data_IF_042430473625
#
_entry.id   IF_042430473625
#
_cell.length_a   1.000
_cell.length_b   1.000
_cell.length_c   1.000
_cell.angle_alpha   90.00
_cell.angle_beta   90.00
_cell.angle_gamma   90.00
#
_symmetry.space_group_name_H-M   'P 1'
#
loop_
_entity.id
_entity.type
_entity.pdbx_description
1 polymer ?
#
# COMPACT_ATOMS: atom_id res chain seq x y z
N UNK A 1 -8.02 -30.70 -4.20
CA UNK A 1 -7.35 -30.22 -3.18
C UNK A 1 -8.07 -29.24 -2.12
N UNK A 2 -8.69 -29.89 -1.34
CA UNK A 2 -9.52 -28.73 -0.20
C UNK A 2 -8.77 -27.33 0.11
N UNK A 3 -9.49 -26.29 -0.42
CA UNK A 3 -9.07 -25.44 0.30
C UNK A 3 -9.37 -25.72 1.63
N UNK A 4 -8.93 -25.82 2.70
CA UNK A 4 -9.15 -25.22 4.22
C UNK A 4 -8.89 -23.58 4.34
N UNK A 5 -10.19 -23.44 4.43
CA UNK A 5 -10.63 -21.94 4.95
C UNK A 5 -10.40 -21.82 6.74
N UNK A 6 -9.77 -20.79 6.75
CA UNK A 6 -8.53 -20.60 7.92
C UNK A 6 -9.35 -19.48 8.47
N UNK A 7 -9.77 -19.78 9.81
CA UNK A 7 -11.01 -18.81 10.88
C UNK A 7 -9.91 -17.90 11.59
N UNK A 8 -10.39 -16.25 10.72
CA UNK A 8 -9.43 -15.46 11.12
C UNK A 8 -10.01 -14.49 12.57
N UNK A 9 -9.31 -14.38 13.12
CA UNK A 9 -9.64 -12.84 14.07
C UNK A 9 -8.63 -11.40 13.91
N UNK A 10 -9.45 -11.09 13.72
CA UNK A 10 -9.08 -9.27 13.31
C UNK A 10 -9.08 -8.33 14.33
N UNK A 11 -7.82 -7.84 15.10
CA UNK A 11 -7.42 -6.78 15.85
C UNK A 11 -6.91 -5.55 15.19
N UNK A 12 -7.57 -4.27 15.53
CA UNK A 12 -7.14 -3.14 15.02
C UNK A 12 -8.51 -2.07 14.67
N UNK A 13 -7.89 -0.80 14.41
CA UNK A 13 -8.94 0.05 14.02
C UNK A 13 -9.43 0.10 12.94
N UNK A 14 -11.08 -0.45 12.53
CA UNK A 14 -11.57 -0.07 11.18
C UNK A 14 -11.48 0.96 10.47
N UNK A 15 -10.39 1.27 10.36
CA UNK A 15 -9.45 2.13 9.03
C UNK A 15 -10.04 1.37 8.07
N UNK A 16 -9.18 2.77 6.54
CA UNK A 16 -9.35 2.03 5.15
C UNK A 16 -8.35 0.53 4.73
N UNK A 17 -7.15 0.65 5.70
CA UNK A 17 -6.19 -0.10 5.79
C UNK A 17 -6.91 -1.66 6.11
N UNK A 18 -7.66 -1.40 7.76
CA UNK A 18 -8.49 -2.69 8.11
C UNK A 18 -9.39 -3.19 7.36
N UNK A 19 -10.46 -2.38 6.71
CA UNK A 19 -11.61 -2.82 5.77
C UNK A 19 -10.65 -3.75 4.33
N UNK A 20 -10.05 -2.81 3.72
CA UNK A 20 -9.17 -3.62 2.67
C UNK A 20 -8.75 -4.83 2.75
N UNK A 21 -8.06 -5.28 3.93
CA UNK A 21 -7.25 -6.49 4.51
C UNK A 21 -7.91 -7.56 4.90
N UNK A 22 -9.36 -7.31 5.32
CA UNK A 22 -11.04 -7.96 5.55
C UNK A 22 -11.25 -8.30 4.30
N UNK A 23 -11.96 -7.35 3.33
CA UNK A 23 -12.32 -8.05 2.43
C UNK A 23 -11.50 -9.07 1.66
N UNK A 24 -10.43 -8.30 1.38
CA UNK A 24 -9.10 -9.65 0.72
C UNK A 24 -9.12 -10.76 1.00
N UNK A 25 -9.37 -10.70 2.26
CA UNK A 25 -9.25 -12.34 3.18
C UNK A 25 -10.48 -12.98 2.80
N UNK A 26 -11.58 -12.36 2.86
CA UNK A 26 -12.81 -12.88 2.79
C UNK A 26 -13.37 -13.59 1.43
N UNK A 27 -12.36 -12.56 0.25
CA UNK A 27 -12.16 -13.14 -0.88
C UNK A 27 -11.11 -14.19 -1.53
N UNK A 28 -10.05 -13.83 -0.20
CA UNK A 28 -9.41 -15.43 -0.09
C UNK A 28 -9.39 -16.98 0.00
N UNK A 29 -11.40 -16.51 0.59
CA UNK A 29 -12.07 -17.84 1.20
C UNK A 29 -11.93 -17.89 2.96
N UNK A 30 -11.09 -16.61 3.71
CA UNK A 30 -11.11 -17.40 5.33
C UNK A 30 -12.52 -16.54 5.97
N UNK A 31 -12.71 -16.81 6.80
CA UNK A 31 -14.27 -17.08 7.55
C UNK A 31 -13.64 -16.07 8.90
N UNK A 32 -14.72 -14.68 9.30
CA UNK A 32 -14.09 -14.23 10.46
C UNK A 32 -14.98 -14.96 12.24
N UNK A 33 -13.85 -14.68 13.01
CA UNK A 33 -14.37 -14.92 14.60
C UNK A 33 -14.14 -13.77 15.21
N UNK A 34 -15.42 -13.78 16.40
CA UNK A 34 -14.83 -11.91 17.54
C UNK A 34 -14.21 -13.21 18.73
N UNK A 35 -14.43 -14.65 18.64
CA UNK A 35 -13.56 -14.97 19.57
C UNK A 35 -12.33 -15.63 19.06
N UNK A 36 -11.05 -14.92 19.95
CA UNK A 36 -9.78 -15.31 19.85
C UNK A 36 -9.10 -16.67 19.68
N UNK A 37 -10.04 -17.35 20.99
CA UNK A 37 -9.55 -18.87 20.70
C UNK A 37 -10.58 -19.70 19.67
N UNK A 38 -11.06 -19.63 19.07
CA UNK A 38 -11.37 -20.11 18.02
C UNK A 38 -10.91 -19.97 16.59
N UNK A 39 -9.66 -18.90 16.92
CA UNK A 39 -9.40 -18.46 15.93
C UNK A 39 -8.23 -19.51 15.22
N UNK A 40 -7.85 -20.24 13.93
CA UNK A 40 -6.92 -20.38 13.34
C UNK A 40 -5.67 -19.56 13.17
N UNK A 41 -6.00 -18.23 13.00
CA UNK A 41 -4.97 -17.13 12.80
C UNK A 41 -5.27 -15.52 13.41
N UNK A 42 -4.55 -15.31 14.27
CA UNK A 42 -4.78 -14.05 14.88
C UNK A 42 -4.29 -12.47 13.91
N UNK A 43 -4.58 -11.93 13.58
CA UNK A 43 -4.18 -11.01 12.44
C UNK A 43 -4.48 -9.25 13.03
N UNK A 44 -3.14 -8.42 13.69
CA UNK A 44 -3.35 -7.22 14.16
C UNK A 44 -3.24 -6.14 13.16
N UNK A 45 -3.74 -5.41 12.65
CA UNK A 45 -3.63 -4.44 11.86
C UNK A 45 -3.58 -2.75 12.59
N UNK A 46 -2.52 -1.94 12.31
CA UNK A 46 -2.17 -0.84 12.57
C UNK A 46 -1.68 -0.91 13.51
N UNK A 47 -1.39 0.82 14.71
CA UNK A 47 -0.56 1.02 15.69
C UNK A 47 -1.46 0.95 17.17
N UNK A 48 -2.84 1.46 16.92
CA UNK A 48 -3.54 1.47 18.10
C UNK A 48 -3.50 0.33 19.28
N UNK A 49 -3.26 -0.45 18.62
CA UNK A 49 -3.88 -2.15 19.81
C UNK A 49 -2.60 -2.77 19.24
N UNK A 50 -1.54 -2.55 19.83
CA UNK A 50 -0.32 -3.98 19.92
C UNK A 50 -0.27 -4.68 21.21
N UNK A 51 -0.75 -6.06 20.67
CA UNK A 51 -1.21 -6.66 21.33
C UNK A 51 0.28 -7.22 22.85
N UNK A 52 -0.47 -7.29 24.14
CA UNK A 52 0.27 -7.45 25.26
C UNK A 52 1.03 -9.05 25.41
N UNK A 53 0.33 -9.89 24.94
CA UNK A 53 0.60 -11.60 24.22
C UNK A 53 1.03 -11.36 22.86
N UNK A 54 2.06 -12.84 22.47
CA UNK A 54 2.69 -12.89 21.01
C UNK A 54 0.80 -13.02 20.08
N UNK A 55 0.93 -12.76 19.05
CA UNK A 55 0.15 -13.09 18.05
C UNK A 55 0.53 -13.57 16.55
N UNK A 56 -0.13 -14.16 15.95
CA UNK A 56 0.27 -14.53 14.78
C UNK A 56 0.80 -13.70 14.06
N UNK A 57 0.44 -12.83 13.65
CA UNK A 57 0.22 -11.56 12.42
C UNK A 57 -0.03 -10.37 12.80
N UNK A 58 1.69 -9.75 12.85
CA UNK A 58 1.07 -8.33 12.90
C UNK A 58 1.15 -7.23 11.24
N UNK A 59 0.28 -6.29 11.25
CA UNK A 59 0.66 -5.57 9.74
C UNK A 59 0.43 -4.49 10.45
N UNK A 60 1.43 -3.32 10.30
CA UNK A 60 1.92 -2.23 10.64
C UNK A 60 2.71 -1.38 10.07
N UNK A 61 2.66 0.01 9.98
CA UNK A 61 3.21 1.01 9.42
C UNK A 61 4.70 1.24 9.96
N UNK A 62 5.61 1.50 8.89
CA UNK A 62 6.76 1.45 8.96
C UNK A 62 7.55 2.15 10.31
N UNK A 63 6.95 3.09 10.66
CA UNK A 63 7.25 3.91 11.72
C UNK A 63 7.10 3.41 13.26
N UNK A 64 6.13 2.11 13.34
CA UNK A 64 6.12 2.15 14.34
C UNK A 64 6.79 0.93 15.23
N UNK A 65 7.37 0.90 16.12
CA UNK A 65 7.98 -0.07 17.22
C UNK A 65 7.31 -1.80 16.80
N UNK A 66 8.14 -2.86 16.79
CA UNK A 66 7.43 -4.10 16.03
C UNK A 66 6.88 -4.99 17.77
N UNK A 67 5.14 -4.98 17.08
CA UNK A 67 4.61 -5.93 18.12
C UNK A 67 5.12 -7.41 18.54
N UNK A 68 4.68 -8.04 19.70
CA UNK A 68 5.09 -8.87 19.79
C UNK A 68 4.27 -10.53 19.15
N UNK A 69 4.82 -10.40 17.57
CA UNK A 69 4.34 -11.17 16.82
C UNK A 69 4.95 -12.53 16.14
N UNK A 70 4.21 -13.35 15.89
CA UNK A 70 5.40 -14.40 15.37
C UNK A 70 6.17 -13.76 13.89
N UNK A 71 4.92 -13.33 13.02
CA UNK A 71 5.21 -12.50 11.65
C UNK A 71 4.86 -11.04 11.93
N UNK A 72 5.99 -10.10 11.55
CA UNK A 72 5.29 -9.14 11.42
C UNK A 72 5.73 -8.23 9.59
N UNK A 73 4.71 -7.60 9.41
CA UNK A 73 4.57 -7.29 7.67
C UNK A 73 4.80 -5.61 8.55
N UNK A 74 5.67 -4.83 8.10
CA UNK A 74 6.60 -3.80 8.33
C UNK A 74 6.07 -2.62 6.54
N UNK A 75 4.86 -1.70 6.62
CA UNK A 75 4.29 -1.20 5.51
C UNK A 75 5.06 -0.07 5.29
N UNK A 76 6.06 0.21 4.23
CA UNK A 76 6.35 1.04 3.66
C UNK A 76 5.75 2.52 2.84
N UNK A 77 5.48 3.26 3.05
CA UNK A 77 5.25 3.91 1.93
C UNK A 77 3.30 3.35 0.47
N UNK A 78 2.62 3.11 1.94
CA UNK A 78 1.30 2.46 1.45
C UNK A 78 0.73 3.62 0.47
N UNK A 79 -0.03 3.35 -0.71
CA UNK A 79 -1.24 4.47 -1.33
C UNK A 79 -2.20 3.86 -1.30
N UNK A 80 -2.75 4.62 -0.28
CA UNK A 80 -4.09 4.68 0.11
C UNK A 80 -5.34 5.47 -0.26
N UNK A 81 -5.75 5.01 -1.41
CA UNK A 81 -7.19 6.48 -2.02
C UNK A 81 -7.90 6.78 -1.15
N UNK A 82 -8.14 6.46 -0.26
CA UNK A 82 -9.55 6.95 0.43
C UNK A 82 -8.96 7.86 1.56
N UNK A 83 -7.43 7.94 1.59
CA UNK A 83 -6.45 8.35 2.71
C UNK A 83 -6.42 7.67 4.03
N UNK A 84 -6.06 7.76 4.70
CA UNK A 84 -5.78 6.94 6.14
C UNK A 84 -4.54 7.65 7.40
N UNK A 85 -4.83 8.02 8.09
CA UNK A 85 -4.05 8.92 9.38
C UNK A 85 -3.06 7.14 9.77
N UNK A 86 -1.52 7.65 10.08
CA UNK A 86 -1.08 6.98 10.89
C UNK A 86 -0.22 5.39 9.49
N UNK A 87 -0.57 6.02 8.69
CA UNK A 87 0.48 4.98 7.45
C UNK A 87 1.33 5.82 6.75
N UNK A 88 1.65 7.34 6.31
CA UNK A 88 2.47 7.86 5.82
C UNK A 88 1.80 8.42 4.44
N UNK A 89 0.66 8.37 4.58
CA UNK A 89 -0.22 8.63 2.95
C UNK A 89 -0.37 10.58 3.22
N UNK A 90 -0.58 11.20 4.65
CA UNK A 90 -0.94 12.22 4.38
C UNK A 90 -0.65 13.65 4.07
N UNK A 91 1.06 12.99 3.26
CA UNK A 91 1.58 14.79 2.08
C UNK A 91 0.79 14.51 1.16
N UNK A 92 0.29 12.99 0.52
CA UNK A 92 -0.47 13.26 -0.78
C UNK A 92 -1.84 13.80 -0.77
N UNK A 93 -2.00 14.09 0.41
CA UNK A 93 -3.70 14.74 0.73
C UNK A 93 -3.03 16.26 0.55
N UNK A 94 -2.32 16.50 0.80
CA UNK A 94 -1.59 18.17 0.70
C UNK A 94 -1.40 18.46 -1.03
N UNK A 95 -0.96 17.61 -1.78
CA UNK A 95 -0.40 17.75 -3.33
C UNK A 95 -1.50 17.54 -3.80
N UNK A 96 -2.76 16.59 -3.74
CA UNK A 96 -4.32 16.70 -4.63
C UNK A 96 -4.45 18.03 -4.14
N UNK A 97 -4.89 18.68 -3.01
CA UNK A 97 -5.32 19.83 -3.14
C UNK A 97 -4.51 21.05 -3.54
N UNK A 98 -3.39 21.06 -3.50
CA UNK A 98 -2.59 21.91 -4.43
C UNK A 98 -2.74 21.60 -6.24
N UNK A 99 -2.52 20.43 -6.68
CA UNK A 99 -3.04 20.20 -7.84
C UNK A 99 -4.42 20.43 -8.44
N UNK A 100 -5.41 20.19 -7.49
CA UNK A 100 -7.04 20.61 -8.15
C UNK A 100 -7.03 22.25 -7.56
N UNK A 101 -6.50 22.79 -7.07
CA UNK A 101 -6.16 24.39 -6.80
C UNK A 101 -5.52 24.85 -7.60
N UNK A 102 -4.57 24.11 -8.67
CA UNK A 102 -4.35 25.05 -9.85
C UNK A 102 -2.44 25.97 -9.13
N UNK A 103 -2.39 25.58 -7.67
CA UNK A 103 -0.78 25.89 -6.90
C UNK A 103 0.25 25.53 -7.74
N UNK A 104 0.60 26.32 -7.69
CA UNK A 104 2.54 25.79 -8.36
C UNK A 104 3.29 25.55 -7.15
N UNK A 105 3.18 25.57 -6.10
CA UNK A 105 3.89 24.71 -5.09
C UNK A 105 4.77 23.90 -4.98
N UNK A 106 5.62 23.64 -4.37
CA UNK A 106 6.77 22.67 -5.15
C UNK A 106 6.40 21.28 -3.76
N UNK A 107 7.08 20.35 -3.54
CA UNK A 107 7.10 19.63 -3.04
C UNK A 107 8.26 20.09 -1.73
N UNK A 108 8.27 19.98 -0.79
CA UNK A 108 9.30 20.43 0.59
C UNK A 108 10.74 19.30 0.11
N UNK A 109 11.69 20.30 0.16
CA UNK A 109 12.73 19.62 0.10
C UNK A 109 13.47 18.57 0.35
N UNK A 110 12.81 18.06 1.77
CA UNK A 110 13.21 17.49 2.84
C UNK A 110 12.10 16.04 2.69
N UNK A 111 11.95 16.13 1.29
CA UNK A 111 11.21 14.72 0.84
C UNK A 111 11.78 13.83 0.25
N UNK A 112 12.41 12.99 0.65
CA UNK A 112 13.27 11.86 0.36
C UNK A 112 12.01 11.25 -1.08
N UNK A 113 12.94 10.20 -2.15
CA UNK A 113 11.70 9.73 -3.01
C UNK A 113 11.27 8.30 -2.02
N UNK A 114 9.91 7.71 -2.20
CA UNK A 114 9.70 6.58 -1.83
C UNK A 114 8.88 6.33 -2.49
N UNK A 115 9.06 4.65 -1.88
CA UNK A 115 8.75 3.32 -2.84
C UNK A 115 7.38 2.93 -2.65
N UNK A 116 6.97 3.91 -3.21
CA UNK A 116 4.97 3.61 -2.95
C UNK A 116 4.63 1.99 -2.88
N UNK A 117 3.43 1.27 -2.63
CA UNK A 117 2.50 0.40 -2.78
C UNK A 117 1.14 0.85 -2.52
N UNK A 118 0.62 0.12 -3.80
CA UNK A 118 -0.98 0.41 -4.02
C UNK A 118 -1.64 -0.67 -3.08
N UNK A 119 -2.38 -0.02 -1.68
CA UNK A 119 -3.05 -0.87 -0.94
C UNK A 119 -3.56 -2.07 -1.44
N UNK A 120 -4.15 -2.34 -2.76
CA UNK A 120 -4.70 -3.55 -2.83
C UNK A 120 -3.56 -4.55 -3.02
N UNK A 121 -2.21 -4.07 -3.81
CA UNK A 121 -1.02 -5.54 -3.86
C UNK A 121 -0.08 -5.35 -2.52
N UNK A 122 -0.32 -4.37 -1.49
CA UNK A 122 -0.22 -5.11 -0.48
C UNK A 122 -0.91 -5.83 0.31
N UNK A 123 -2.53 -5.65 0.68
CA UNK A 123 -2.84 -6.31 1.39
C UNK A 123 -3.26 -7.89 0.18
N UNK A 124 -3.04 -8.33 -0.81
CA UNK A 124 -2.97 -9.39 -1.88
C UNK A 124 -1.50 -10.30 -1.21
N UNK A 125 -0.37 -9.49 -1.09
CA UNK A 125 0.78 -10.07 -0.34
C UNK A 125 0.65 -10.25 0.76
N UNK A 126 0.13 -9.96 2.02
CA UNK A 126 -0.06 -9.95 2.98
C UNK A 126 -1.14 -11.20 3.25
N UNK A 127 -2.10 -11.08 2.44
CA UNK A 127 -3.33 -12.13 2.53
C UNK A 127 -2.49 -13.65 1.89
N UNK A 128 -1.87 -13.60 0.96
CA UNK A 128 -1.30 -14.87 0.28
C UNK A 128 -0.60 -15.09 1.60
N UNK A 129 0.58 -14.82 1.94
CA UNK A 129 1.43 -15.23 2.50
C UNK A 129 0.55 -15.78 3.89
N UNK A 130 -0.26 -14.85 4.81
CA UNK A 130 -0.40 -15.26 5.90
C UNK A 130 -1.73 -16.43 5.72
N UNK A 131 -2.24 -16.66 4.61
CA UNK A 131 -3.29 -17.99 4.49
C UNK A 131 -2.33 -19.43 3.96
N UNK A 132 -1.03 -18.95 3.58
CA UNK A 132 -0.46 -20.23 2.94
C UNK A 132 -0.33 -21.34 4.23
N UNK A 133 -0.52 -22.28 3.85
CA UNK A 133 -0.55 -23.74 4.32
C UNK A 133 0.56 -24.29 4.96
N UNK A 134 1.52 -24.35 4.28
CA UNK A 134 2.83 -24.05 4.72
C UNK A 134 3.89 -23.26 6.30
N UNK A 135 4.88 -23.56 6.45
CA UNK A 135 5.68 -22.68 7.88
C UNK A 135 5.08 -21.06 7.30
N UNK A 136 4.16 -20.81 8.02
CA UNK A 136 4.33 -19.26 7.98
C UNK A 136 5.47 -18.55 8.61
N UNK A 137 5.96 -17.82 7.45
CA UNK A 137 7.05 -16.85 7.76
C UNK A 137 7.21 -16.36 9.31
N UNK A 138 8.47 -16.61 10.17
CA UNK A 138 8.49 -15.99 11.26
C UNK A 138 9.81 -14.57 10.52
N UNK A 139 9.48 -13.69 12.09
CA UNK A 139 10.47 -12.15 11.77
C UNK A 139 9.50 -10.96 11.47
N UNK A 140 10.54 -10.42 10.52
CA UNK A 140 9.88 -9.10 9.91
C UNK A 140 10.10 -9.01 8.64
N UNK A 141 9.03 -8.65 7.61
CA UNK A 141 8.86 -8.69 6.61
C UNK A 141 9.00 -7.31 5.83
N UNK A 142 9.44 -6.66 5.24
CA UNK A 142 9.09 -5.28 4.75
C UNK A 142 8.37 -5.23 3.73
N UNK A 143 7.38 -4.40 3.50
CA UNK A 143 6.51 -4.43 2.72
C UNK A 143 6.60 -2.70 1.56
N UNK A 144 7.63 -2.91 0.52
CA UNK A 144 7.23 -1.49 0.01
C UNK A 144 7.09 -1.63 -1.43
N UNK A 145 6.99 -0.88 -2.29
CA UNK A 145 6.73 -0.79 -3.84
C UNK A 145 8.71 -1.27 -4.60
N UNK A 146 8.50 -1.43 -5.89
CA UNK A 146 9.97 -1.70 -6.06
C UNK A 146 10.59 -0.74 -7.06
N UNK A 147 9.99 0.47 -7.09
CA UNK A 147 10.51 1.73 -7.38
C UNK A 147 10.17 2.40 -6.68
N UNK A 148 11.81 3.61 -6.70
CA UNK A 148 11.14 4.58 -5.84
C UNK A 148 10.52 5.83 -6.74
N UNK A 149 10.04 6.66 -6.26
CA UNK A 149 9.67 8.08 -6.94
C UNK A 149 9.52 9.12 -5.86
N UNK A 150 10.51 10.41 -7.06
CA UNK A 150 11.18 11.70 -5.74
C UNK A 150 9.80 12.13 -6.18
N UNK A 151 9.52 12.96 -5.42
CA UNK A 151 8.33 14.26 -5.11
C UNK A 151 7.68 14.61 -5.92
N UNK A 152 9.18 15.34 -6.85
CA UNK A 152 8.98 16.16 -7.95
C UNK A 152 8.35 14.90 -8.91
N UNK A 153 8.67 13.75 -9.08
CA UNK A 153 8.23 12.51 -10.23
C UNK A 153 6.88 12.15 -9.77
N UNK A 154 6.60 12.43 -8.92
CA UNK A 154 4.75 12.13 -8.01
C UNK A 154 3.99 12.94 -8.67
N UNK A 155 4.75 14.73 -7.77
CA UNK A 155 3.61 15.42 -8.33
C UNK A 155 3.29 16.40 -9.79
N UNK A 156 4.37 15.85 -10.92
CA UNK A 156 4.07 15.84 -12.01
C UNK A 156 3.46 14.77 -12.92
N UNK A 157 3.32 13.84 -12.14
CA UNK A 157 2.33 12.68 -12.66
C UNK A 157 0.88 13.09 -12.48
N UNK A 158 0.91 13.95 -11.13
CA UNK A 158 -0.50 14.30 -10.59
C UNK A 158 -0.75 15.45 -11.38
N UNK A 159 -0.39 16.45 -12.00
CA UNK A 159 -0.75 17.38 -12.81
C UNK A 159 -0.84 17.40 -14.15
N UNK A 160 -0.12 15.87 -14.46
CA UNK A 160 -0.48 15.69 -15.95
C UNK A 160 -1.92 14.85 -15.72
N UNK A 161 -2.33 14.24 -15.21
CA UNK A 161 -3.36 13.63 -14.78
C UNK A 161 -4.53 14.38 -14.51
N UNK A 162 -4.43 15.32 -13.52
CA UNK A 162 -5.87 16.20 -13.12
C UNK A 162 -5.73 17.13 -15.00
N UNK A 163 -4.46 17.57 -15.09
CA UNK A 163 -4.59 18.46 -16.33
C UNK A 163 -5.70 17.13 -17.35
N UNK A 164 -5.30 15.73 -17.68
CA UNK A 164 -6.05 15.43 -18.86
C UNK A 164 -7.45 15.03 -18.53
N UNK A 165 -7.63 14.21 -17.03
CA UNK A 165 -9.31 14.70 -16.75
C UNK A 165 -9.96 15.70 -16.70
N UNK A 166 -9.24 16.69 -16.22
CA UNK A 166 -9.92 18.19 -16.80
C UNK A 166 -9.88 18.77 -17.86
N UNK A 167 -8.86 18.38 -18.97
CA UNK A 167 -8.83 18.66 -20.38
C UNK A 167 -10.29 17.36 -21.41
N UNK A 168 -10.72 16.34 -20.99
CA UNK A 168 -11.40 15.01 -20.92
C UNK A 168 -13.19 15.94 -20.76
N UNK A 169 -13.37 16.37 -18.91
CA UNK A 169 -14.51 17.06 -18.51
C UNK A 169 -14.65 17.98 -19.65
N UNK A 170 -13.87 19.04 -19.75
CA UNK A 170 -13.86 20.83 -21.00
C UNK A 170 -13.72 20.19 -22.39
N UNK A 171 -13.58 19.19 -22.95
CA UNK A 171 -13.38 19.09 -24.70
C UNK A 171 -12.44 19.45 -24.69
N UNK A 172 -11.09 20.02 -23.93
CA UNK A 172 -10.07 20.56 -24.33
C UNK A 172 -8.76 20.28 -24.45
N UNK A 173 -8.76 18.78 -24.64
CA UNK A 173 -6.99 18.22 -25.06
C UNK A 173 -7.00 18.69 -26.12
N UNK A 174 -5.59 19.09 -26.13
CA UNK A 174 -4.17 19.45 -26.63
C UNK A 174 -3.14 17.94 -27.37
N UNK A 175 -2.17 18.43 -28.42
CA UNK A 175 -1.35 17.25 -28.85
C UNK A 175 -0.66 17.10 -27.53
N UNK A 176 -0.08 17.87 -26.78
CA UNK A 176 0.70 18.27 -25.57
C UNK A 176 -0.10 17.04 -24.42
N UNK A 177 -1.27 17.69 -24.37
CA UNK A 177 -2.45 16.64 -23.33
C UNK A 177 -2.20 15.00 -23.44
N UNK A 178 -2.29 14.81 -25.12
CA UNK A 178 -2.11 13.67 -25.49
C UNK A 178 -0.81 12.69 -25.30
N UNK A 179 0.10 13.49 -25.63
CA UNK A 179 1.52 12.82 -25.56
C UNK A 179 1.74 12.51 -24.60
N UNK A 180 2.29 10.89 -25.19
CA UNK A 180 3.41 9.67 -24.47
C UNK A 180 4.15 10.53 -23.70
N UNK A 181 4.31 10.39 -22.56
CA UNK A 181 4.75 11.22 -21.16
C UNK A 181 5.99 10.07 -20.69
N UNK A 182 6.89 9.78 -20.72
CA UNK A 182 8.07 8.81 -20.58
C UNK A 182 7.48 8.49 -19.17
N UNK A 183 7.25 7.55 -18.61
CA UNK A 183 7.49 6.80 -17.57
C UNK A 183 8.14 7.81 -16.41
N UNK A 184 7.74 8.25 -15.37
CA UNK A 184 8.61 8.99 -14.50
C UNK A 184 9.67 8.68 -13.60
N UNK A 185 9.73 6.78 -13.53
CA UNK A 185 10.52 6.48 -13.25
C UNK A 185 11.53 6.03 -14.23
N UNK A 186 12.02 6.31 -15.32
CA UNK A 186 12.68 6.18 -16.11
C UNK A 186 13.60 7.25 -16.52
N UNK A 187 13.59 8.72 -15.92
CA UNK A 187 14.59 9.70 -14.96
C UNK A 187 14.49 9.75 -13.77
N UNK A 188 15.37 10.50 -13.03
CA UNK A 188 14.81 10.81 -11.26
C UNK A 188 15.18 9.93 -10.19
N UNK A 189 16.15 9.47 -9.79
CA UNK A 189 16.63 10.10 -8.40
C UNK A 189 18.52 9.02 -8.81
N UNK A 190 19.08 10.53 -8.60
CA UNK A 190 20.77 9.78 -8.08
C UNK A 190 21.49 9.58 -7.10
N UNK A 191 20.22 10.48 -5.68
CA UNK A 191 21.03 10.36 -4.15
C UNK A 191 20.47 8.36 -4.01
N UNK A 192 21.35 8.77 -2.86
CA UNK A 192 21.35 7.00 -1.59
C UNK A 192 20.02 6.54 -1.27
N UNK A 193 18.69 6.38 -1.62
CA UNK A 193 17.81 5.78 -0.78
C UNK A 193 17.70 4.74 -0.54
N UNK A 194 18.05 4.64 0.79
CA UNK A 194 17.64 2.94 1.50
C UNK A 194 16.40 2.88 1.17
N UNK A 195 16.38 1.92 0.17
CA UNK A 195 14.99 0.88 -0.40
C UNK A 195 15.32 -0.04 1.20
N UNK A 196 13.84 -0.09 1.82
CA UNK A 196 13.88 -1.63 2.47
C UNK A 196 14.44 -3.18 1.78
N UNK A 197 14.77 -4.38 2.25
CA UNK A 197 15.60 -5.46 2.32
C UNK A 197 13.93 -5.95 1.63
N UNK A 198 13.65 -6.28 0.53
CA UNK A 198 11.99 -6.80 -0.39
C UNK A 198 12.61 -8.29 -0.37
N UNK A 199 13.77 -8.64 0.11
CA UNK A 199 14.57 -10.32 -0.47
C UNK A 199 13.20 -11.19 0.24
N UNK A 200 13.50 -10.82 1.36
CA UNK A 200 11.70 -11.34 2.53
C UNK A 200 10.57 -11.70 1.74
N UNK A 201 10.11 -10.40 1.44
CA UNK A 201 8.75 -10.40 0.98
C UNK A 201 8.89 -11.33 -0.55
N UNK A 202 9.87 -11.46 -1.02
CA UNK A 202 10.07 -11.67 -2.45
C UNK A 202 9.97 -13.16 -2.32
N UNK A 203 10.49 -13.82 -1.52
CA UNK A 203 10.75 -15.14 -1.23
C UNK A 203 9.60 -16.11 -0.46
N UNK A 204 9.03 -15.11 0.55
CA UNK A 204 7.60 -15.50 0.89
C UNK A 204 6.68 -15.53 -0.20
N UNK A 205 6.39 -14.63 -1.01
CA UNK A 205 5.53 -14.84 -2.01
C UNK A 205 5.89 -15.79 -2.86
N UNK A 206 7.31 -16.16 -3.44
CA UNK A 206 7.72 -17.10 -4.17
C UNK A 206 6.82 -18.60 -3.66
N UNK A 207 7.10 -18.78 -2.24
CA UNK A 207 6.96 -19.57 -1.07
C UNK A 207 5.40 -19.96 -0.95
N UNK A 208 5.03 -18.87 -1.29
CA UNK A 208 3.29 -18.99 -1.14
C UNK A 208 1.98 -19.30 -2.49
N UNK A 209 3.43 -19.59 -3.37
CA UNK A 209 2.91 -19.87 -4.73
C UNK A 209 2.97 -18.94 -5.90
N UNK A 210 3.28 -17.99 -5.98
CA UNK A 210 3.63 -17.00 -6.95
C UNK A 210 4.88 -16.99 -7.61
N UNK A 211 4.75 -17.30 -8.94
CA UNK A 211 5.50 -17.69 -9.61
C UNK A 211 7.07 -16.67 -9.89
N UNK A 212 6.26 -15.34 -9.77
CA UNK A 212 7.57 -14.40 -9.91
C UNK A 212 7.68 -13.55 -8.62
N UNK A 213 6.99 -14.39 -7.28
CA UNK A 213 7.47 -13.39 -6.26
C UNK A 213 7.08 -12.28 -6.19
N UNK A 214 7.81 -11.01 -5.11
CA UNK A 214 7.33 -9.91 -5.10
C UNK A 214 6.74 -9.14 -6.64
N UNK A 215 5.86 -8.38 -7.20
CA UNK A 215 5.80 -7.66 -8.26
C UNK A 215 4.17 -7.46 -8.25
N UNK A 216 4.25 -5.82 -7.34
CA UNK A 216 3.14 -5.09 -7.24
C UNK A 216 2.35 -4.92 -8.86
N UNK A 217 1.14 -5.28 -9.17
CA UNK A 217 0.54 -5.13 -10.40
C UNK A 217 -0.12 -3.89 -10.74
N UNK A 218 -0.09 -2.97 -9.22
CA UNK A 218 -1.31 -1.96 -9.81
C UNK A 218 -0.05 -0.86 -9.76
N UNK A 219 -0.06 0.13 -11.16
CA UNK A 219 0.77 1.46 -11.50
C UNK A 219 0.32 2.58 -10.09
N UNK A 220 1.21 3.51 -10.02
CA UNK A 220 1.29 4.24 -9.19
C UNK A 220 0.55 5.24 -9.65
N UNK A 221 0.51 5.73 -11.03
CA UNK A 221 -0.75 6.17 -11.85
C UNK A 221 -2.35 5.64 -11.27
N UNK A 222 -2.99 4.63 -11.34
CA UNK A 222 -4.28 3.86 -10.78
C UNK A 222 -4.24 4.75 -9.70
N UNK A 223 -3.12 4.62 -8.22
CA UNK A 223 -3.74 4.66 -7.38
C UNK A 223 -3.57 6.57 -7.32
N UNK A 224 -2.63 7.20 -7.92
CA UNK A 224 -3.20 8.54 -7.83
C UNK A 224 -4.59 8.80 -8.31
N UNK A 225 -5.23 8.50 -9.55
CA UNK A 225 -6.20 8.89 -9.96
C UNK A 225 -7.26 8.45 -9.24
N UNK A 226 -7.10 6.87 -8.31
CA UNK A 226 -8.39 6.62 -7.09
C UNK A 226 -7.88 7.73 -5.92
N UNK A 227 -7.04 8.02 -6.01
CA UNK A 227 -6.78 9.68 -4.42
C UNK A 227 -7.54 10.76 -5.49
N UNK A 228 -7.46 11.00 -6.63
CA UNK A 228 -8.03 12.02 -6.76
C UNK A 228 -9.70 12.01 -6.49
N UNK A 229 -10.24 10.97 -7.63
CA UNK A 229 -11.36 10.71 -7.43
C UNK A 229 -12.22 10.61 -6.25
N UNK A 230 -11.43 9.89 -4.95
CA UNK A 230 -12.09 9.85 -3.55
C UNK A 230 -11.97 11.86 -3.18
N UNK A 231 -11.26 12.38 -3.36
CA UNK A 231 -10.92 13.58 -2.89
C UNK A 231 -11.96 14.29 -3.37
N UNK A 232 -12.96 13.77 -4.28
CA UNK A 232 -14.22 14.76 -5.39
C UNK A 232 -15.58 14.77 -4.44
N UNK A 233 -15.24 13.65 -3.33
CA UNK A 233 -16.48 13.51 -2.38
C UNK A 233 -16.45 14.50 -0.75
N UNK A 234 -15.59 15.40 -1.07
CA UNK A 234 -15.59 16.26 -0.11
C UNK A 234 -16.44 18.10 -1.06
#
# INVERSE_FOLDING_TARGET
MVLMTKVVHLLGEQDAVYLALADRLERAGATFTQNKEDADLVIAIGANHLPTSEIDVAVIPANIPYPNSKLVFRVHDILVPQQVNGWGVEILSDWINWVKGGSKESPPEDIDARHWVHIRDATDAIVQISLTNGDTPSGVIDLAGRRAWSSDAVLDEMKLLWRRYTDAVHLSHTVESLTNVPSPASQQFDGQISRPNLVPLHNAMLASGREEGWRPLTAMRVGLMESFAHSQDE
#
